data_IF_649325256516
#
_entry.id   IF_649325256516
#
_cell.length_a   1.000
_cell.length_b   1.000
_cell.length_c   1.000
_cell.angle_alpha   90.00
_cell.angle_beta   90.00
_cell.angle_gamma   90.00
#
_symmetry.space_group_name_H-M   'P 1'
#
loop_
_entity.id
_entity.type
_entity.pdbx_description
1 polymer ?
#
# COMPACT_ATOMS: atom_id res chain seq x y z
N UNK A 1 -23.36 -0.13 -3.38
CA UNK A 1 -22.71 0.66 -3.76
C UNK A 1 -20.77 0.42 -3.41
N UNK A 2 -19.85 0.57 -3.69
CA UNK A 2 -18.51 -0.04 -3.44
C UNK A 2 -17.83 1.17 -2.68
N UNK A 3 -17.46 0.74 -1.63
CA UNK A 3 -16.39 2.12 -1.38
C UNK A 3 -15.69 2.59 -2.13
N UNK A 4 -15.61 3.85 -2.30
CA UNK A 4 -14.47 4.37 -3.44
C UNK A 4 -12.64 4.51 -3.22
N UNK A 5 -12.15 3.37 -3.76
CA UNK A 5 -10.44 2.87 -3.44
C UNK A 5 -10.11 3.49 -4.44
N UNK A 6 -10.48 4.47 -4.99
CA UNK A 6 -9.46 5.10 -6.14
C UNK A 6 -8.82 5.59 -6.37
N UNK A 7 -8.50 6.59 -4.53
CA UNK A 7 -7.56 7.68 -4.61
C UNK A 7 -5.91 7.17 -4.43
N UNK A 8 -5.28 7.61 -5.29
CA UNK A 8 -3.84 7.59 -5.02
C UNK A 8 -3.16 7.41 -2.92
N UNK A 9 -2.76 6.89 -2.44
CA UNK A 9 -2.70 6.36 -1.59
C UNK A 9 -3.45 5.49 -0.32
N UNK A 10 -4.58 4.91 -0.81
CA UNK A 10 -5.29 4.37 -0.66
C UNK A 10 -4.89 3.13 0.04
N UNK A 11 -5.55 1.93 0.91
CA UNK A 11 -5.57 0.74 1.12
C UNK A 11 -6.60 0.37 1.95
N UNK A 12 -6.84 -1.17 1.43
CA UNK A 12 -7.77 -1.81 2.23
C UNK A 12 -7.94 -2.93 1.99
N UNK A 13 -8.76 -3.41 3.02
CA UNK A 13 -8.63 -5.32 3.10
C UNK A 13 -9.91 -6.08 2.30
N UNK A 14 -9.19 -6.62 1.21
CA UNK A 14 -10.42 -7.36 0.45
C UNK A 14 -10.84 -8.87 1.67
N UNK A 15 -11.91 -8.64 2.75
CA UNK A 15 -12.31 -9.87 3.29
C UNK A 15 -12.47 -10.79 2.65
N UNK A 16 -12.75 -10.71 1.23
CA UNK A 16 -13.21 -12.57 0.54
C UNK A 16 -12.33 -13.52 0.60
N UNK A 17 -11.15 -12.29 -0.07
CA UNK A 17 -9.92 -13.08 0.05
C UNK A 17 -8.64 -13.02 0.84
N UNK A 18 -8.91 -12.34 1.87
CA UNK A 18 -7.95 -11.96 3.26
C UNK A 18 -6.63 -11.44 2.75
N UNK A 19 -6.75 -10.68 1.49
CA UNK A 19 -5.72 -10.06 0.83
C UNK A 19 -5.80 -8.35 1.15
N UNK A 20 -4.58 -7.75 1.39
CA UNK A 20 -4.98 -6.33 1.32
C UNK A 20 -4.47 -5.55 -0.25
N UNK A 21 -5.05 -4.51 -0.69
CA UNK A 21 -4.86 -4.16 -1.69
C UNK A 21 -4.34 -2.56 -1.10
N UNK A 22 -4.11 -2.00 -2.31
CA UNK A 22 -3.36 -0.59 -2.02
C UNK A 22 -3.99 -0.01 -3.61
N UNK A 23 -3.66 1.29 -3.39
CA UNK A 23 -3.39 1.83 -4.78
C UNK A 23 -2.01 3.10 -4.27
N UNK A 24 -1.73 3.03 -5.49
CA UNK A 24 -0.18 3.54 -5.30
C UNK A 24 -0.18 4.96 -5.46
N UNK A 25 0.83 5.90 -4.97
CA UNK A 25 0.68 7.29 -4.55
C UNK A 25 0.92 8.07 -5.93
N UNK A 26 1.60 7.12 -7.20
CA UNK A 26 1.39 7.44 -8.15
C UNK A 26 0.31 6.76 -9.10
N UNK A 27 -0.53 6.03 -8.58
CA UNK A 27 -1.54 5.87 -9.06
C UNK A 27 -1.71 4.35 -9.47
N UNK A 28 -2.78 3.62 -9.51
CA UNK A 28 -2.52 2.14 -10.17
C UNK A 28 -3.06 1.12 -8.85
N UNK A 29 -3.59 0.28 -8.71
CA UNK A 29 -3.51 -0.69 -8.03
C UNK A 29 -2.81 -1.72 -7.80
N UNK A 30 -2.97 -2.18 -6.59
CA UNK A 30 -1.91 -3.18 -6.56
C UNK A 30 -2.19 -3.99 -5.42
N UNK A 31 -2.41 -5.81 -5.82
CA UNK A 31 -2.32 -6.60 -4.72
C UNK A 31 -0.95 -6.86 -3.77
N UNK A 32 -0.94 -7.11 -2.47
CA UNK A 32 0.16 -6.81 -1.52
C UNK A 32 -0.29 -8.43 -0.81
N UNK A 33 -0.70 -9.21 -1.68
CA UNK A 33 -0.53 -10.47 -1.69
C UNK A 33 0.93 -11.25 -2.08
N UNK A 34 1.67 -11.49 -1.42
CA UNK A 34 2.67 -11.81 -0.75
C UNK A 34 3.90 -10.90 0.17
N UNK A 35 3.34 -10.33 0.42
CA UNK A 35 3.98 -9.05 1.38
C UNK A 35 3.41 -9.30 3.05
N UNK A 36 4.33 -9.03 3.61
CA UNK A 36 3.85 -9.19 5.26
C UNK A 36 3.17 -7.91 5.51
N UNK A 37 1.89 -7.74 5.85
CA UNK A 37 0.74 -6.47 5.97
C UNK A 37 0.72 -6.24 7.56
N UNK A 38 0.85 -5.22 8.64
CA UNK A 38 1.00 -5.22 9.69
C UNK A 38 -0.03 -4.11 10.25
N UNK A 39 -1.19 -4.48 10.32
CA UNK A 39 -1.97 -3.40 10.91
C UNK A 39 -2.05 -3.06 12.27
N UNK A 40 -1.46 -1.60 12.24
CA UNK A 40 -1.66 -1.27 13.51
C UNK A 40 -3.12 -0.69 14.62
N UNK A 41 -3.35 -0.24 15.50
CA UNK A 41 -4.57 -0.03 16.49
C UNK A 41 -5.05 1.14 16.16
N UNK A 42 -4.37 2.22 15.51
CA UNK A 42 -5.14 3.31 14.91
C UNK A 42 -5.49 3.26 13.29
N UNK A 43 -5.56 1.68 12.67
CA UNK A 43 -6.15 1.41 11.18
C UNK A 43 -5.01 1.74 10.19
N UNK A 44 -3.85 2.38 10.33
CA UNK A 44 -3.16 2.56 9.88
C UNK A 44 -2.33 0.89 9.06
N UNK A 45 -1.34 0.61 8.34
CA UNK A 45 -0.92 -0.41 7.90
C UNK A 45 0.57 -0.36 7.79
N UNK A 46 1.53 -1.49 8.07
CA UNK A 46 2.96 -1.25 7.87
C UNK A 46 3.23 -2.03 6.81
N UNK A 47 3.38 -2.30 5.61
CA UNK A 47 3.93 -3.11 4.31
C UNK A 47 5.31 -3.53 4.42
N UNK A 48 5.85 -4.78 4.01
CA UNK A 48 6.94 -5.04 4.29
C UNK A 48 7.51 -6.73 3.19
N UNK A 49 8.46 -6.37 2.35
CA UNK A 49 9.44 -5.46 2.16
C UNK A 49 8.91 -4.20 0.98
N UNK A 50 9.93 -3.63 0.50
CA UNK A 50 9.15 -2.26 -0.15
C UNK A 50 8.53 -2.96 -1.17
N UNK A 51 7.67 -2.09 -1.49
CA UNK A 51 7.00 -1.96 -2.66
C UNK A 51 7.34 -2.00 -3.93
N UNK A 52 7.67 -2.72 -4.98
CA UNK A 52 8.68 -2.29 -6.09
C UNK A 52 7.50 -2.49 -7.56
N UNK A 53 7.02 -1.74 -7.60
CA UNK A 53 6.67 -1.58 -8.89
C UNK A 53 6.83 -0.25 -10.04
N UNK A 54 5.39 -0.23 -9.95
CA UNK A 54 5.90 1.55 -11.04
C UNK A 54 5.97 2.50 -9.90
N UNK A 55 6.14 2.32 -9.12
CA UNK A 55 6.32 3.32 -7.62
C UNK A 55 7.42 2.71 -6.40
N UNK A 56 8.68 2.51 -5.95
CA UNK A 56 8.94 2.63 -5.52
C UNK A 56 9.20 2.89 -4.21
N UNK A 57 8.91 2.21 -2.86
CA UNK A 57 9.38 2.33 -1.67
C UNK A 57 8.30 2.19 -0.80
N UNK A 58 8.13 2.60 0.50
CA UNK A 58 7.63 1.93 1.64
C UNK A 58 6.18 2.76 1.89
N UNK A 59 5.69 1.28 2.49
CA UNK A 59 4.14 2.01 3.37
C UNK A 59 4.39 1.45 4.97
N UNK A 60 4.58 3.01 5.88
CA UNK A 60 4.98 2.63 6.84
C UNK A 60 3.70 3.18 7.75
N UNK A 61 2.98 2.81 8.97
CA UNK A 61 2.34 3.16 9.54
C UNK A 61 1.12 4.28 8.83
N UNK A 62 1.00 3.86 7.68
CA UNK A 62 -0.41 4.50 7.25
C UNK A 62 0.36 5.33 5.88
N UNK A 63 1.83 5.91 6.24
CA UNK A 63 2.76 6.64 5.50
C UNK A 63 3.39 6.47 4.41
N UNK A 64 3.08 6.73 3.09
CA UNK A 64 3.81 6.46 1.62
C UNK A 64 5.93 7.09 1.76
N UNK A 65 6.39 6.23 1.71
CA UNK A 65 7.86 6.65 1.34
C UNK A 65 8.67 6.18 0.00
N UNK A 66 8.88 7.14 -0.71
CA UNK A 66 9.29 7.00 -1.82
C UNK A 66 10.64 7.02 -1.67
N UNK A 67 11.54 5.95 -2.06
CA UNK A 67 12.53 5.48 -2.02
C UNK A 67 13.10 6.01 -3.26
N UNK A 68 12.43 6.74 -3.95
CA UNK A 68 13.67 6.87 -5.52
C UNK A 68 14.75 8.04 -5.42
N UNK A 69 16.05 6.78 -5.65
CA UNK A 69 17.02 7.50 -5.50
C UNK A 69 17.51 9.13 -6.04
N UNK A 70 17.59 9.55 -4.59
CA UNK A 70 17.78 11.07 -5.18
C UNK A 70 18.99 10.83 -5.96
N UNK A 71 19.11 11.45 -6.42
CA UNK A 71 20.22 11.62 -7.23
C UNK A 71 21.23 11.91 -6.33
N UNK A 72 21.48 11.92 -6.34
CA UNK A 72 22.66 11.89 -5.95
C UNK A 72 22.98 12.41 -6.01
#
# INVERSE_FOLDING_TARGET
>A
MFPDHHQPGDYWLDETVSVWWCNLPTGGVKSLAGYQVTEHVDKTITVSPAIIDRWHGYLERGVWRDITTPKT
#
